data_IF_141255156037
#
_entry.id   IF_141255156037
#
_cell.length_a   1.000
_cell.length_b   1.000
_cell.length_c   1.000
_cell.angle_alpha   90.00
_cell.angle_beta   90.00
_cell.angle_gamma   90.00
#
_symmetry.space_group_name_H-M   'P 1'
#
loop_
_entity.id
_entity.type
_entity.pdbx_description
1 polymer ?
#
# COMPACT_ATOMS: atom_id res chain seq x y z
N UNK A 1 -18.15 -33.66 -3.22
CA UNK A 1 -17.20 -32.40 -3.19
C UNK A 1 -16.35 -32.02 -4.54
N UNK A 2 -16.77 -31.45 -5.36
CA UNK A 2 -15.78 -31.44 -7.02
C UNK A 2 -14.45 -30.20 -6.66
N UNK A 3 -13.38 -30.49 -6.55
CA UNK A 3 -12.54 -29.69 -6.28
C UNK A 3 -11.90 -28.93 -7.77
N UNK A 4 -12.62 -27.63 -8.00
CA UNK A 4 -12.54 -26.94 -9.34
C UNK A 4 -11.20 -26.51 -9.43
N UNK A 5 -10.52 -27.45 -10.35
CA UNK A 5 -9.04 -27.33 -10.84
C UNK A 5 -9.06 -26.20 -11.93
N UNK A 6 -9.01 -24.83 -11.74
CA UNK A 6 -8.80 -23.99 -12.75
C UNK A 6 -7.16 -24.41 -13.29
N UNK A 7 -7.84 -24.39 -14.11
CA UNK A 7 -6.51 -24.67 -15.36
C UNK A 7 -5.62 -23.53 -15.41
N UNK A 8 -4.58 -23.13 -14.98
CA UNK A 8 -3.87 -22.05 -14.89
C UNK A 8 -2.93 -22.13 -16.13
N UNK A 9 -3.86 -21.10 -17.29
CA UNK A 9 -2.81 -20.68 -18.35
C UNK A 9 -1.25 -20.33 -18.13
N UNK A 10 -0.38 -21.18 -18.75
CA UNK A 10 1.00 -20.43 -18.82
C UNK A 10 1.26 -19.20 -18.59
N UNK A 11 2.06 -18.39 -17.80
CA UNK A 11 2.08 -16.92 -17.25
C UNK A 11 2.71 -16.54 -18.57
N UNK A 12 1.77 -14.91 -19.39
CA UNK A 12 2.51 -14.72 -20.50
C UNK A 12 3.33 -13.18 -20.21
N UNK A 13 4.50 -13.02 -20.72
CA UNK A 13 4.83 -12.04 -20.46
C UNK A 13 4.55 -10.53 -20.30
N UNK A 14 4.66 -9.98 -19.81
CA UNK A 14 3.91 -8.26 -19.22
C UNK A 14 4.34 -7.78 -20.80
N UNK A 15 3.85 -6.77 -21.70
CA UNK A 15 3.95 -6.22 -22.58
C UNK A 15 5.08 -5.09 -22.59
N UNK A 16 6.39 -5.38 -22.60
CA UNK A 16 7.29 -4.31 -22.41
C UNK A 16 7.20 -3.29 -22.89
N UNK A 17 6.51 -3.13 -24.56
CA UNK A 17 6.65 -1.72 -25.11
C UNK A 17 5.47 -1.12 -24.49
N UNK A 18 4.30 -1.70 -23.92
CA UNK A 18 3.54 -0.92 -23.51
C UNK A 18 4.12 0.10 -21.94
N UNK A 19 4.78 -0.92 -21.22
CA UNK A 19 5.30 -0.61 -19.87
C UNK A 19 6.51 0.38 -20.37
N UNK A 20 7.17 0.38 -21.06
CA UNK A 20 8.07 1.82 -21.78
C UNK A 20 7.34 2.95 -22.19
N UNK A 21 6.19 2.71 -22.71
CA UNK A 21 5.59 4.29 -23.22
C UNK A 21 4.78 4.70 -21.89
N UNK A 22 4.56 3.91 -20.84
CA UNK A 22 3.82 4.39 -19.81
C UNK A 22 4.80 5.35 -19.02
N UNK A 23 6.23 4.53 -18.91
CA UNK A 23 7.19 5.43 -18.80
C UNK A 23 7.80 6.75 -18.93
N UNK A 24 7.25 7.27 -20.10
CA UNK A 24 7.22 8.22 -20.37
C UNK A 24 6.60 9.57 -19.89
N UNK A 25 5.04 9.03 -19.55
CA UNK A 25 4.63 9.53 -18.79
C UNK A 25 5.43 9.99 -17.09
N UNK A 26 4.42 10.94 -16.91
CA UNK A 26 4.56 11.49 -15.18
C UNK A 26 3.60 12.10 -14.76
N UNK A 27 3.85 11.91 -13.03
CA UNK A 27 2.83 12.49 -12.39
C UNK A 27 1.54 12.02 -12.27
N UNK A 28 0.32 12.60 -12.47
CA UNK A 28 -0.85 12.20 -12.68
C UNK A 28 -1.24 11.34 -14.13
N UNK A 29 -1.03 11.99 -14.96
CA UNK A 29 -0.23 11.25 -16.09
C UNK A 29 -0.45 9.66 -16.52
N UNK A 30 1.06 9.87 -15.18
CA UNK A 30 1.51 8.54 -15.41
C UNK A 30 0.75 7.48 -14.60
N UNK A 31 0.28 7.55 -13.44
CA UNK A 31 -0.42 7.17 -12.65
C UNK A 31 -2.32 6.92 -13.82
N UNK A 32 -2.10 7.49 -14.39
CA UNK A 32 -3.73 6.68 -14.90
C UNK A 32 -3.38 6.20 -16.52
N UNK A 33 -2.49 6.26 -16.81
CA UNK A 33 -1.80 5.55 -17.86
C UNK A 33 -1.11 3.53 -16.99
N UNK A 34 -1.09 3.90 -15.68
CA UNK A 34 -0.73 2.69 -14.92
C UNK A 34 -2.14 2.12 -14.34
N UNK A 35 -3.22 3.13 -14.44
CA UNK A 35 -4.62 2.31 -14.02
C UNK A 35 -5.01 1.54 -15.71
N UNK A 36 -5.30 2.13 -16.71
CA UNK A 36 -5.30 1.87 -17.76
C UNK A 36 -4.89 0.40 -18.24
N UNK A 37 -3.68 0.73 -18.10
CA UNK A 37 -2.52 -0.91 -18.03
C UNK A 37 -3.15 -2.25 -16.97
N UNK A 38 -3.53 -1.81 -16.17
CA UNK A 38 -4.08 -2.33 -15.22
C UNK A 38 -5.42 -3.39 -16.01
N UNK A 39 -6.14 -2.44 -16.26
CA UNK A 39 -7.74 -2.63 -16.76
C UNK A 39 -7.13 -3.72 -17.92
N UNK A 40 -6.65 -2.86 -18.83
CA UNK A 40 -6.29 -3.63 -20.20
C UNK A 40 -5.51 -5.45 -19.71
N UNK A 41 -4.82 -5.28 -18.29
CA UNK A 41 -4.33 -6.66 -18.83
C UNK A 41 -4.42 -7.51 -17.20
N UNK A 42 -6.06 -6.87 -16.93
CA UNK A 42 -6.59 -7.70 -15.70
C UNK A 42 -6.35 -9.12 -15.66
N UNK A 43 -5.74 -9.62 -14.32
CA UNK A 43 -6.06 -11.76 -14.32
C UNK A 43 -4.42 -12.08 -15.00
N UNK A 44 -3.70 -11.07 -15.99
CA UNK A 44 -2.56 -11.34 -16.78
C UNK A 44 -1.56 -12.31 -15.82
N UNK A 45 -1.00 -13.50 -15.57
CA UNK A 45 0.37 -13.62 -14.70
C UNK A 45 1.12 -13.30 -15.38
N UNK A 46 2.14 -12.90 -14.91
CA UNK A 46 3.86 -13.27 -15.03
C UNK A 46 4.85 -13.32 -14.30
N UNK A 47 5.57 -14.53 -14.45
CA UNK A 47 6.67 -15.28 -13.51
C UNK A 47 7.44 -14.36 -13.02
N UNK A 48 7.98 -13.97 -11.85
CA UNK A 48 9.23 -13.43 -11.09
C UNK A 48 10.17 -14.56 -11.22
N UNK A 49 11.23 -14.00 -11.13
CA UNK A 49 12.38 -14.40 -11.41
C UNK A 49 13.19 -14.82 -9.96
N UNK A 50 12.98 -12.96 -9.47
CA UNK A 50 13.39 -12.98 -7.87
C UNK A 50 12.14 -12.55 -7.38
N UNK A 51 11.48 -12.86 -6.15
CA UNK A 51 11.98 -14.46 -5.19
C UNK A 51 11.43 -15.39 -6.27
N UNK A 52 12.49 -16.31 -6.74
CA UNK A 52 12.06 -17.45 -7.34
C UNK A 52 11.22 -18.25 -6.84
N UNK A 53 9.83 -18.73 -8.56
CA UNK A 53 8.94 -19.19 -8.25
C UNK A 53 7.89 -18.47 -8.05
N UNK A 54 8.02 -16.94 -7.71
CA UNK A 54 6.58 -16.12 -7.32
C UNK A 54 5.81 -15.45 -8.87
N UNK A 55 4.80 -15.38 -8.85
CA UNK A 55 3.97 -15.36 -10.05
C UNK A 55 3.32 -13.94 -9.46
N UNK A 56 3.69 -13.08 -10.55
CA UNK A 56 2.78 -11.25 -10.37
C UNK A 56 1.32 -11.79 -11.12
N UNK A 57 0.63 -11.32 -10.42
CA UNK A 57 -1.13 -11.42 -11.12
C UNK A 57 -1.02 -9.78 -11.14
N UNK A 58 -1.70 -9.17 -12.11
CA UNK A 58 -2.11 -8.03 -12.80
C UNK A 58 -3.51 -7.78 -11.98
N UNK A 59 -3.86 -6.92 -11.22
CA UNK A 59 -4.89 -6.82 -10.57
C UNK A 59 -5.28 -5.30 -9.78
N UNK A 60 -6.73 -5.01 -9.95
CA UNK A 60 -6.77 -3.71 -9.39
C UNK A 60 -6.92 -3.81 -7.53
N UNK A 61 -7.06 -2.76 -7.12
CA UNK A 61 -7.43 -3.13 -5.61
C UNK A 61 -8.79 -3.64 -5.24
N UNK A 62 -9.54 -3.80 -5.79
CA UNK A 62 -11.06 -4.64 -5.65
C UNK A 62 -10.68 -5.69 -6.04
N UNK A 63 -9.95 -6.75 -6.62
CA UNK A 63 -9.80 -7.75 -6.60
C UNK A 63 -7.84 -8.37 -6.05
N UNK A 64 -8.03 -7.73 -4.51
CA UNK A 64 -7.06 -7.90 -3.61
C UNK A 64 -7.84 -7.98 -2.21
N UNK A 65 -6.89 -8.52 -1.28
CA UNK A 65 -7.65 -8.60 0.05
C UNK A 65 -8.05 -7.62 0.85
N UNK A 66 -7.71 -5.98 -0.02
CA UNK A 66 -8.01 -4.49 0.30
C UNK A 66 -9.22 -4.27 -0.18
N UNK A 67 -9.56 -4.69 -1.24
CA UNK A 67 -11.34 -4.69 -1.72
C UNK A 67 -12.20 -3.25 -1.15
N UNK A 68 -12.12 -3.87 0.60
CA UNK A 68 -13.07 -3.05 1.27
C UNK A 68 -12.65 -2.34 1.90
N UNK A 69 -11.30 -2.01 1.61
CA UNK A 69 -10.31 -0.77 2.71
C UNK A 69 -9.69 0.41 1.67
N UNK A 70 -10.31 0.92 0.77
CA UNK A 70 -9.59 1.51 0.18
C UNK A 70 -9.18 2.58 0.96
N UNK A 71 -9.44 3.08 2.19
CA UNK A 71 -8.85 3.71 3.28
C UNK A 71 -7.68 3.27 3.29
N UNK A 72 -7.44 1.91 3.92
CA UNK A 72 -5.66 1.46 3.80
C UNK A 72 -4.66 1.51 2.65
N UNK A 73 -5.43 2.13 1.20
CA UNK A 73 -4.47 2.38 0.79
C UNK A 73 -3.72 3.96 0.70
N UNK A 74 -5.25 4.28 0.49
CA UNK A 74 -4.86 5.69 1.05
C UNK A 74 -3.69 6.27 2.29
N UNK A 75 -4.27 5.53 3.09
CA UNK A 75 -3.22 5.15 4.23
C UNK A 75 -1.67 4.53 3.80
N UNK A 76 -1.33 4.10 3.12
CA UNK A 76 0.04 3.72 2.60
C UNK A 76 0.88 5.13 1.73
N UNK A 77 -0.10 5.85 0.89
CA UNK A 77 0.65 7.34 0.54
C UNK A 77 0.75 8.19 1.19
N UNK A 78 0.06 8.04 2.60
CA UNK A 78 -0.12 9.13 3.60
C UNK A 78 1.19 9.01 4.73
N UNK A 79 1.18 7.78 5.40
CA UNK A 79 1.53 7.43 6.68
C UNK A 79 2.83 6.88 6.28
N UNK A 80 3.46 6.08 5.40
CA UNK A 80 4.72 5.17 5.34
C UNK A 80 5.72 5.99 4.68
N UNK A 81 5.20 6.84 3.48
CA UNK A 81 6.48 7.53 2.74
C UNK A 81 6.43 9.11 3.21
N UNK A 82 7.67 9.72 3.53
CA UNK A 82 8.13 11.38 3.92
C UNK A 82 7.45 12.23 3.10
N UNK A 83 6.43 11.56 2.35
CA UNK A 83 5.86 12.58 1.33
C UNK A 83 4.60 12.10 1.09
N UNK A 84 3.21 12.72 1.20
CA UNK A 84 2.15 12.78 0.67
C UNK A 84 2.18 11.93 -1.03
N UNK A 85 1.61 10.79 -0.88
CA UNK A 85 2.05 10.61 -2.83
C UNK A 85 0.14 9.21 -3.46
N UNK A 86 0.10 9.70 -3.46
CA UNK A 86 -0.98 8.93 -4.74
C UNK A 86 -0.58 7.22 -5.33
N UNK A 87 -0.89 6.40 -4.25
CA UNK A 87 -0.62 5.10 -4.17
C UNK A 87 -1.78 4.73 -6.01
N UNK A 88 -1.31 3.52 -6.57
CA UNK A 88 -1.93 2.94 -7.60
C UNK A 88 -1.02 1.54 -7.57
N UNK A 89 -2.18 0.94 -7.20
CA UNK A 89 -2.22 -0.86 -7.49
C UNK A 89 -1.99 -1.19 -8.71
N UNK A 90 -0.86 -2.03 -8.84
CA UNK A 90 -0.52 -2.83 -10.13
C UNK A 90 -1.13 -4.38 -10.13
N UNK A 91 -0.83 -4.93 -8.86
CA UNK A 91 -0.78 -6.38 -9.17
C UNK A 91 -0.70 -7.05 -7.34
N UNK A 92 -0.48 -8.41 -7.49
CA UNK A 92 -0.47 -9.48 -6.70
C UNK A 92 1.02 -10.03 -7.00
N UNK A 93 1.89 -10.09 -5.49
CA UNK A 93 2.77 -11.27 -5.90
C UNK A 93 2.33 -12.27 -5.26
N UNK A 94 2.15 -13.06 -5.70
CA UNK A 94 1.87 -14.45 -5.48
C UNK A 94 3.02 -15.52 -5.16
N UNK A 95 3.02 -16.54 -3.96
CA UNK A 95 4.19 -17.19 -3.57
C UNK A 95 5.46 -16.89 -3.25
N UNK A 96 5.54 -15.88 -3.02
CA UNK A 96 6.51 -15.15 -1.67
C UNK A 96 6.95 -15.52 -0.44
N UNK A 97 7.57 -14.85 0.20
CA UNK A 97 7.59 -15.37 1.03
C UNK A 97 7.03 -14.60 3.07
N UNK A 98 5.98 -13.46 1.89
CA UNK A 98 5.19 -12.79 2.55
C UNK A 98 4.61 -13.00 3.98
N UNK A 99 4.19 -12.55 5.26
CA UNK A 99 3.60 -12.89 6.40
C UNK A 99 2.18 -13.09 6.07
N UNK A 100 1.93 -11.72 5.20
CA UNK A 100 0.09 -11.68 4.89
C UNK A 100 -0.19 -12.66 3.70
N UNK A 101 -1.52 -13.05 3.23
CA UNK A 101 -2.07 -13.92 2.11
C UNK A 101 -1.64 -13.30 0.84
N UNK A 102 -1.67 -12.09 0.67
CA UNK A 102 -1.44 -10.83 -0.39
C UNK A 102 -0.10 -9.80 0.02
N UNK A 103 1.17 -10.19 -1.26
CA UNK A 103 2.16 -9.16 -1.30
C UNK A 103 1.52 -7.90 -2.14
N UNK A 104 1.27 -7.01 -1.72
CA UNK A 104 0.74 -5.92 -2.80
C UNK A 104 1.55 -4.91 -3.60
N UNK A 105 1.56 -4.92 -5.12
CA UNK A 105 2.41 -4.29 -5.51
C UNK A 105 1.97 -3.03 -6.28
N UNK A 106 2.60 -2.31 -5.93
CA UNK A 106 1.95 -0.45 -6.32
C UNK A 106 3.00 -0.06 -6.74
N UNK A 107 2.70 1.61 -7.09
CA UNK A 107 3.91 2.54 -7.57
C UNK A 107 2.94 3.88 -7.37
N UNK A 108 3.44 5.12 -7.75
CA UNK A 108 3.07 6.43 -7.12
C UNK A 108 4.20 7.04 -8.31
N UNK A 109 3.44 8.53 -7.75
CA UNK A 109 4.57 9.95 -8.65
C UNK A 109 5.86 9.79 -9.03
N UNK A 110 6.65 8.93 -8.38
CA UNK A 110 7.60 8.65 -8.30
C UNK A 110 7.73 8.09 -9.12
N UNK A 111 7.57 6.84 -9.75
CA UNK A 111 7.45 6.00 -10.54
C UNK A 111 8.47 4.96 -10.09
N UNK A 112 8.60 4.58 -8.62
CA UNK A 112 8.98 3.50 -8.20
C UNK A 112 7.78 2.29 -7.53
N UNK A 113 8.67 1.27 -7.98
CA UNK A 113 7.82 0.10 -7.52
C UNK A 113 7.63 -0.30 -6.08
N UNK A 114 6.69 -0.41 -5.33
CA UNK A 114 6.84 -0.60 -3.73
C UNK A 114 5.72 -2.01 -3.65
N UNK A 115 6.08 -2.72 -2.39
CA UNK A 115 5.28 -4.15 -2.13
C UNK A 115 4.72 -3.56 -0.55
N UNK A 116 3.44 -4.01 -0.15
CA UNK A 116 3.14 -3.73 0.78
C UNK A 116 2.59 -5.16 1.37
N UNK A 117 3.36 -5.51 2.42
CA UNK A 117 3.32 -6.65 3.00
C UNK A 117 2.49 -6.87 4.11
N UNK A 118 1.32 -6.64 5.03
CA UNK A 118 0.45 -6.27 6.00
C UNK A 118 1.26 -5.20 7.06
N UNK A 119 2.40 -5.08 7.07
CA UNK A 119 2.77 -4.47 7.70
C UNK A 119 3.43 -3.57 7.40
N UNK A 120 4.70 -3.78 6.79
CA UNK A 120 5.55 -2.24 5.84
C UNK A 120 5.66 -2.56 4.53
N UNK A 121 5.95 -1.40 3.86
CA UNK A 121 5.98 -0.96 2.74
C UNK A 121 7.51 -1.03 2.01
N UNK A 122 7.53 -1.76 1.40
CA UNK A 122 9.03 -2.04 0.81
C UNK A 122 9.11 -1.25 -0.48
N UNK A 123 10.10 -0.75 -0.80
CA UNK A 123 11.02 -0.31 -2.10
C UNK A 123 11.36 -1.21 -2.55
N UNK A 124 10.75 -1.65 -3.22
CA UNK A 124 11.08 -3.50 -4.19
C UNK A 124 12.19 -3.09 -5.59
N UNK A 125 11.96 -1.77 -6.27
CA UNK A 125 12.30 -1.83 -7.59
C UNK A 125 12.19 -0.14 -7.47
N UNK A 126 13.55 0.69 -8.22
CA UNK A 126 13.72 1.75 -8.49
C UNK A 126 12.50 2.09 -10.03
N UNK A 127 11.91 1.03 -10.85
CA UNK A 127 11.28 1.33 -11.84
C UNK A 127 10.47 -0.12 -12.14
N UNK A 128 9.30 0.17 -12.56
CA UNK A 128 8.69 -0.67 -13.30
C UNK A 128 9.59 -1.44 -13.83
N UNK A 129 10.04 -1.01 -15.62
CA UNK A 129 11.37 -1.31 -16.16
C UNK A 129 11.64 -2.98 -15.25
N UNK A 130 11.88 -3.12 -13.84
CA UNK A 130 12.35 -4.11 -13.59
C UNK A 130 11.57 -5.68 -13.24
N UNK A 131 10.24 -5.14 -13.95
CA UNK A 131 9.15 -6.13 -13.82
C UNK A 131 9.25 -6.79 -15.33
N UNK A 132 10.09 -6.36 -16.64
CA UNK A 132 10.32 -6.82 -17.90
C UNK A 132 11.46 -7.77 -17.57
N UNK A 133 11.77 -7.53 -16.43
CA UNK A 133 13.17 -8.81 -16.21
C UNK A 133 12.54 -9.94 -15.32
N UNK A 134 11.10 -9.85 -14.64
CA UNK A 134 10.96 -10.40 -14.13
C UNK A 134 11.38 -9.94 -12.39
N UNK A 135 11.92 -8.73 -12.30
CA UNK A 135 13.18 -8.55 -10.65
C UNK A 135 12.75 -7.79 -9.81
N UNK A 136 12.00 -8.08 -8.51
CA UNK A 136 11.77 -7.56 -7.76
C UNK A 136 12.77 -8.04 -6.34
N UNK A 137 13.14 -6.98 -5.48
CA UNK A 137 13.82 -7.00 -4.05
C UNK A 137 12.37 -7.23 -3.17
N UNK A 138 12.51 -8.25 -2.43
CA UNK A 138 11.03 -8.97 -1.70
C UNK A 138 11.90 -9.61 -0.74
N UNK A 139 12.49 -9.41 0.97
CA UNK A 139 11.74 -8.62 1.04
C UNK A 139 13.07 -7.09 0.85
N UNK A 140 12.67 -6.29 0.53
CA UNK A 140 13.40 -4.59 0.28
C UNK A 140 14.58 -4.73 1.45
N UNK A 141 15.53 -4.14 1.16
CA UNK A 141 16.56 -3.46 2.10
C UNK A 141 16.48 -2.11 2.23
N UNK A 142 15.11 -1.64 1.93
CA UNK A 142 15.05 0.09 1.79
C UNK A 142 13.31 -0.49 2.31
N UNK A 143 12.78 -0.30 3.35
CA UNK A 143 11.31 -0.60 3.84
C UNK A 143 10.68 0.59 4.51
N UNK A 144 9.39 1.10 4.57
CA UNK A 144 8.81 1.52 5.19
C UNK A 144 8.00 1.89 6.23
N UNK A 145 7.93 2.03 7.75
CA UNK A 145 6.95 1.43 8.52
C UNK A 145 5.59 2.18 8.77
N UNK A 146 4.64 2.02 9.09
CA UNK A 146 3.33 2.96 9.53
C UNK A 146 3.62 3.96 10.92
N UNK A 147 3.68 5.70 9.91
CA UNK A 147 3.54 6.66 11.00
C UNK A 147 5.34 7.20 10.09
N UNK A 148 6.27 5.93 9.86
CA UNK A 148 7.46 7.14 9.47
C UNK A 148 7.64 8.57 8.43
N UNK A 149 6.60 8.51 7.99
CA UNK A 149 5.88 9.70 7.47
C UNK A 149 6.46 11.12 8.51
N UNK A 150 6.14 10.87 9.75
CA UNK A 150 6.11 11.87 10.93
C UNK A 150 7.42 11.80 11.57
N UNK A 151 8.33 10.96 11.38
CA UNK A 151 9.65 11.12 11.98
C UNK A 151 10.52 12.42 12.35
N UNK A 152 10.38 13.13 11.11
CA UNK A 152 10.71 14.03 11.21
C UNK A 152 9.90 15.68 11.33
N UNK A 153 8.90 15.19 11.69
CA UNK A 153 8.02 16.75 12.30
C UNK A 153 8.52 17.32 13.48
N UNK A 154 8.44 18.64 13.39
CA UNK A 154 8.98 19.20 14.31
C UNK A 154 7.90 19.45 15.48
N UNK A 155 8.70 19.62 16.91
CA UNK A 155 7.43 19.81 17.86
C UNK A 155 6.62 21.42 17.49
N UNK A 156 7.63 22.49 16.86
CA UNK A 156 6.64 23.34 16.56
C UNK A 156 5.78 23.63 15.57
N UNK A 157 5.97 22.23 14.32
CA UNK A 157 4.99 22.26 13.29
C UNK A 157 3.54 20.88 14.11
N UNK A 158 3.96 19.64 14.87
CA UNK A 158 3.06 19.23 15.61
C UNK A 158 2.35 20.46 16.80
N UNK A 159 2.98 21.90 17.12
CA UNK A 159 1.80 22.66 17.70
C UNK A 159 0.91 23.49 16.79
N UNK A 160 1.50 23.86 15.73
CA UNK A 160 0.73 24.65 14.65
C UNK A 160 -0.77 23.49 14.34
N UNK A 161 -0.25 21.85 14.16
CA UNK A 161 -1.39 20.96 13.73
C UNK A 161 -2.24 20.97 14.71
N UNK A 162 -1.86 21.07 16.27
CA UNK A 162 -3.04 20.92 17.29
C UNK A 162 -3.51 22.28 17.54
N UNK A 163 -3.51 23.38 16.65
CA UNK A 163 -4.00 24.61 17.20
C UNK A 163 -4.72 24.78 16.17
N UNK A 164 -4.68 24.22 14.62
CA UNK A 164 -5.66 24.22 13.62
C UNK A 164 -6.61 23.97 14.00
N UNK A 165 -7.98 23.86 13.14
CA UNK A 165 -9.05 23.15 13.48
C UNK A 165 -9.63 22.12 12.93
N UNK A 166 -9.06 21.08 12.91
CA UNK A 166 -8.93 19.65 13.35
C UNK A 166 -8.58 19.30 14.98
N UNK A 167 -6.89 20.04 15.44
CA UNK A 167 -6.56 19.45 16.67
C UNK A 167 -7.61 20.09 17.38
N UNK A 168 -8.17 21.61 17.31
CA UNK A 168 -9.16 21.87 18.18
C UNK A 168 -10.35 21.11 18.41
N UNK A 169 -11.39 20.67 17.15
CA UNK A 169 -11.66 19.48 17.15
C UNK A 169 -11.58 18.26 18.17
N UNK A 170 -10.86 18.09 17.92
CA UNK A 170 -9.90 16.26 18.45
C UNK A 170 -9.82 16.85 19.85
N UNK A 171 -9.45 17.79 20.21
CA UNK A 171 -9.37 18.14 21.63
C UNK A 171 -10.54 18.65 22.70
N UNK A 172 -11.75 19.10 21.89
CA UNK A 172 -13.00 19.26 22.43
C UNK A 172 -13.84 17.81 22.34
N UNK A 173 -13.65 17.02 21.10
CA UNK A 173 -13.84 15.87 21.69
C UNK A 173 -13.62 14.57 22.67
N UNK A 174 -11.84 14.66 22.76
CA UNK A 174 -11.44 14.02 24.25
C UNK A 174 -11.80 14.64 25.28
N UNK A 175 -12.19 16.08 25.53
CA UNK A 175 -12.41 16.54 26.56
C UNK A 175 -13.65 16.00 26.72
N UNK A 176 -14.65 16.08 26.18
CA UNK A 176 -16.45 15.47 26.39
C UNK A 176 -16.34 13.97 26.53
N UNK A 177 -15.70 13.03 26.13
CA UNK A 177 -15.41 11.78 26.37
C UNK A 177 -14.76 11.42 27.89
N UNK A 178 -13.74 12.40 28.24
CA UNK A 178 -13.15 12.02 29.38
C UNK A 178 -14.30 12.32 30.25
N UNK A 179 -14.83 13.39 30.10
CA UNK A 179 -15.74 14.28 31.22
C UNK A 179 -16.99 13.07 31.29
N UNK A 180 -17.62 12.61 30.30
CA UNK A 180 -18.62 11.90 30.39
C UNK A 180 -18.41 10.59 30.89
N UNK A 181 -17.46 9.70 30.43
CA UNK A 181 -16.54 8.62 31.25
C UNK A 181 -16.46 8.63 32.95
N UNK A 182 -15.42 9.41 33.18
CA UNK A 182 -15.01 10.15 34.65
C UNK A 182 -15.56 9.45 35.33
N UNK A 183 -16.86 9.75 35.95
CA UNK A 183 -17.56 8.84 36.73
C UNK A 183 -17.48 7.70 36.98
N UNK A 184 -17.71 6.69 35.78
CA UNK A 184 -18.23 5.60 35.77
C UNK A 184 -16.77 5.17 36.02
N UNK A 185 -15.69 5.42 35.32
CA UNK A 185 -14.46 4.87 35.62
C UNK A 185 -13.89 5.17 37.04
N UNK A 186 -14.17 5.70 37.75
CA UNK A 186 -13.93 6.59 39.35
C UNK A 186 -14.66 5.20 40.11
N UNK A 187 -15.95 5.11 39.82
CA UNK A 187 -16.46 4.32 40.56
C UNK A 187 -15.74 2.65 40.21
N UNK A 188 -15.63 2.14 39.08
CA UNK A 188 -15.26 0.76 38.96
C UNK A 188 -13.81 0.88 39.43
N UNK A 189 -12.99 2.08 39.59
CA UNK A 189 -11.74 1.65 40.26
C UNK A 189 -11.84 1.49 41.71
N UNK A 190 -12.95 2.07 41.99
CA UNK A 190 -13.36 2.42 43.58
C UNK A 190 -13.49 0.75 44.00
N UNK A 191 -14.47 0.05 43.10
CA UNK A 191 -14.69 -1.30 43.10
C UNK A 191 -14.05 -2.54 43.33
N UNK A 192 -13.36 -1.75 42.86
CA UNK A 192 -11.83 -3.61 42.81
C UNK A 192 -11.21 -3.89 44.12
N UNK A 193 -11.34 -2.78 45.14
CA UNK A 193 -10.39 -2.54 46.55
C UNK A 193 -11.27 -3.50 47.45
#
# INVERSE_FOLDING_TARGET
MAVATFSRSSPNPLDKLKLQEILTARGSEYLRKISEFVDDNRDQCSSLKNPPGSILRIARLEDTIYRDQPDEVDGWGMFYLPKEVKMQVLGVAEGTSCPSDELVLMTCEDRRLYAYDGEELHMVAPSLLQLEYGDIEYPSSESYYKGQAFEDVTEEEWAEVKQGPVGKKLDQEQKKLVQANKATFLKDLQSQK
#
